data_IF_862626095427
#
_entry.id   IF_862626095427
#
_cell.length_a   1.000
_cell.length_b   1.000
_cell.length_c   1.000
_cell.angle_alpha   90.00
_cell.angle_beta   90.00
_cell.angle_gamma   90.00
#
_symmetry.space_group_name_H-M   'P 1'
#
loop_
_entity.id
_entity.type
_entity.pdbx_description
1 polymer ?
#
# COMPACT_ATOMS: atom_id res chain seq x y z
N UNK A 1 -43.66 9.97 -52.14
CA UNK A 1 -43.36 10.61 -51.00
C UNK A 1 -43.16 9.67 -49.96
N UNK A 2 -42.08 10.64 -49.17
CA UNK A 2 -41.92 10.26 -47.48
C UNK A 2 -40.41 10.49 -47.80
N UNK A 3 -39.45 11.35 -47.21
CA UNK A 3 -38.35 11.51 -46.96
C UNK A 3 -37.73 11.84 -45.57
N UNK A 4 -36.65 11.44 -44.93
CA UNK A 4 -36.00 11.72 -43.68
C UNK A 4 -35.59 10.29 -43.22
N UNK A 5 -34.24 10.61 -42.44
CA UNK A 5 -33.03 11.57 -42.68
C UNK A 5 -31.91 10.61 -42.18
N UNK A 6 -30.45 10.92 -42.05
CA UNK A 6 -29.76 10.06 -41.18
C UNK A 6 -29.83 10.24 -40.08
N UNK A 7 -28.46 9.79 -39.29
CA UNK A 7 -27.59 9.95 -38.06
C UNK A 7 -26.71 8.98 -37.93
N UNK A 8 -25.47 9.39 -38.19
CA UNK A 8 -23.89 8.80 -37.73
C UNK A 8 -24.05 8.41 -36.72
N UNK A 9 -23.22 7.45 -35.71
CA UNK A 9 -22.24 7.55 -34.61
C UNK A 9 -21.63 6.49 -34.76
N UNK A 10 -20.23 7.33 -34.93
CA UNK A 10 -19.10 6.07 -34.42
C UNK A 10 -18.81 5.94 -33.35
N UNK A 11 -17.66 4.73 -32.94
CA UNK A 11 -16.74 4.94 -31.41
C UNK A 11 -17.94 3.86 -30.85
N UNK A 12 -17.17 3.36 -30.72
CA UNK A 12 -17.09 2.67 -29.50
C UNK A 12 -15.41 1.18 -29.73
N UNK A 13 -14.07 2.28 -29.73
CA UNK A 13 -13.10 1.47 -30.02
C UNK A 13 -13.01 0.36 -28.66
N UNK A 14 -12.53 -0.62 -28.52
CA UNK A 14 -12.09 -1.45 -27.85
C UNK A 14 -10.82 -0.81 -27.41
N UNK A 15 -10.95 0.06 -26.40
CA UNK A 15 -9.54 0.45 -25.58
C UNK A 15 -9.23 -0.83 -25.08
N UNK A 16 -8.15 -1.54 -26.01
CA UNK A 16 -6.94 -2.24 -25.87
C UNK A 16 -6.39 -1.87 -24.89
N UNK A 17 -6.10 -2.61 -23.27
CA UNK A 17 -5.93 -2.45 -22.56
C UNK A 17 -3.86 -1.97 -22.79
N UNK A 18 -3.26 -0.90 -22.34
CA UNK A 18 -2.08 -0.69 -22.44
C UNK A 18 -1.33 -1.80 -22.14
N UNK A 19 -0.57 -2.55 -22.48
CA UNK A 19 0.50 -3.77 -22.09
C UNK A 19 1.67 -2.84 -21.29
N UNK A 20 1.82 -3.36 -20.35
CA UNK A 20 3.24 -3.04 -19.25
C UNK A 20 3.93 -1.76 -19.32
N UNK A 21 2.48 -0.94 -18.73
CA UNK A 21 2.68 0.07 -17.61
C UNK A 21 3.26 -0.69 -16.40
N UNK A 22 4.95 -0.48 -15.79
CA UNK A 22 5.31 -0.80 -14.87
C UNK A 22 4.48 -0.58 -13.99
N UNK A 23 3.79 -1.17 -12.95
CA UNK A 23 3.22 -0.33 -11.83
C UNK A 23 4.33 -0.04 -10.89
N UNK A 24 3.97 1.20 -10.63
CA UNK A 24 4.69 1.65 -9.41
C UNK A 24 4.21 2.14 -8.09
N UNK A 25 5.05 1.93 -6.43
CA UNK A 25 3.66 2.64 -5.61
C UNK A 25 3.04 4.04 -5.42
N UNK A 26 3.81 4.75 -6.08
CA UNK A 26 3.29 6.20 -6.16
C UNK A 26 1.76 5.97 -7.39
N UNK A 27 1.91 5.03 -7.92
CA UNK A 27 0.34 5.01 -8.84
C UNK A 27 -0.23 4.10 -8.50
N UNK A 28 0.10 3.19 -7.54
CA UNK A 28 -0.86 2.49 -6.55
C UNK A 28 -1.83 3.30 -5.32
N UNK A 29 -0.37 4.65 -5.11
CA UNK A 29 -0.98 5.49 -3.88
C UNK A 29 -2.16 6.20 -4.60
N UNK A 30 -2.01 6.85 -5.90
CA UNK A 30 -3.15 7.47 -7.02
C UNK A 30 -4.38 6.45 -7.38
N UNK A 31 -4.18 5.69 -7.24
CA UNK A 31 -5.31 4.72 -7.38
C UNK A 31 -6.48 4.71 -6.29
N UNK A 32 -7.60 4.91 -6.87
CA UNK A 32 -8.92 5.26 -6.08
C UNK A 32 -9.30 3.61 -5.14
N UNK A 33 -9.07 2.50 -5.42
CA UNK A 33 -8.82 1.58 -4.68
C UNK A 33 -7.98 1.42 -4.22
N UNK A 34 -7.25 0.50 -4.47
CA UNK A 34 -5.47 0.13 -4.05
C UNK A 34 -5.37 0.84 -3.09
N UNK A 35 -4.83 2.56 -3.36
CA UNK A 35 -4.69 3.91 -2.64
C UNK A 35 -5.40 3.98 -1.42
N UNK A 36 -6.84 3.72 -1.50
CA UNK A 36 -7.84 3.46 0.02
C UNK A 36 -7.27 2.22 0.44
N UNK A 37 -7.38 1.14 -0.55
CA UNK A 37 -7.12 0.06 0.50
C UNK A 37 -5.12 0.04 1.27
N UNK A 38 -4.63 0.85 0.99
CA UNK A 38 -3.13 0.93 1.41
C UNK A 38 -3.48 2.11 2.85
N UNK A 39 -4.39 3.09 2.00
CA UNK A 39 -4.45 3.91 3.42
C UNK A 39 -5.66 3.00 4.92
N UNK A 40 -6.38 2.04 4.55
CA UNK A 40 -6.95 1.10 5.78
C UNK A 40 -5.90 0.74 5.59
N UNK A 41 -5.05 0.28 5.43
CA UNK A 41 -3.81 -0.77 5.68
C UNK A 41 -3.07 0.55 6.67
N UNK A 42 -2.34 0.98 6.42
CA UNK A 42 -2.13 2.10 7.23
C UNK A 42 -2.86 2.46 8.45
N UNK A 43 -4.05 3.05 8.53
CA UNK A 43 -5.12 3.61 9.69
C UNK A 43 -4.65 2.44 10.32
N UNK A 44 -4.96 1.26 10.22
CA UNK A 44 -5.34 -0.22 11.21
C UNK A 44 -4.37 -0.04 11.77
N UNK A 45 -2.52 0.11 10.79
CA UNK A 45 -1.29 -0.09 11.42
C UNK A 45 -1.68 0.63 12.91
N UNK A 46 -1.48 1.83 12.76
CA UNK A 46 -1.72 3.37 13.62
C UNK A 46 -2.57 3.25 14.78
N UNK A 47 -3.71 2.28 14.44
CA UNK A 47 -4.77 1.76 15.39
C UNK A 47 -4.84 0.72 15.92
N UNK A 48 -4.12 -0.14 15.86
CA UNK A 48 -4.37 -2.05 16.54
C UNK A 48 -4.21 -1.85 17.85
N UNK A 49 -3.96 -0.92 18.85
CA UNK A 49 -3.85 -0.81 20.15
C UNK A 49 -5.08 -0.37 20.70
N UNK A 50 -5.67 0.91 19.65
CA UNK A 50 -6.84 2.03 20.36
C UNK A 50 -7.92 1.42 19.73
N UNK A 51 -8.16 0.71 18.53
CA UNK A 51 -9.56 0.11 17.88
C UNK A 51 -9.13 -1.44 17.61
N UNK A 52 -10.57 -2.03 18.01
CA UNK A 52 -10.58 -3.78 17.96
C UNK A 52 -11.05 -4.19 16.75
N UNK A 53 -11.55 -3.26 15.67
CA UNK A 53 -11.77 -3.14 14.45
C UNK A 53 -10.51 -3.33 13.26
N UNK A 54 -9.57 -2.65 13.79
CA UNK A 54 -8.46 -2.47 13.19
C UNK A 54 -7.30 -3.47 13.70
N UNK A 55 -7.42 -4.34 15.11
CA UNK A 55 -6.75 -4.97 15.50
C UNK A 55 -7.46 -6.71 14.70
N UNK A 56 -8.73 -6.65 14.49
CA UNK A 56 -9.29 -7.65 14.07
C UNK A 56 -8.66 -7.89 12.93
N UNK A 57 -9.00 -7.10 11.73
CA UNK A 57 -8.42 -7.11 10.15
C UNK A 57 -7.00 -7.73 9.83
N UNK A 58 -6.02 -6.50 10.96
CA UNK A 58 -4.91 -6.88 11.16
C UNK A 58 -4.55 -8.68 11.19
N UNK A 59 -5.17 -8.90 12.31
CA UNK A 59 -5.24 -10.70 12.92
C UNK A 59 -5.63 -11.44 11.37
N UNK A 60 -6.53 -10.79 11.18
CA UNK A 60 -7.23 -11.86 10.12
C UNK A 60 -6.51 -11.70 8.43
N UNK A 61 -5.41 -11.82 8.59
CA UNK A 61 -4.43 -10.82 7.33
C UNK A 61 -3.23 -12.67 7.67
N UNK A 62 -3.52 -13.17 6.40
CA UNK A 62 -3.12 -14.64 5.62
C UNK A 62 -1.28 -14.27 5.97
N UNK A 63 -0.91 -13.18 5.07
CA UNK A 63 0.09 -12.78 4.44
C UNK A 63 0.88 -11.75 5.76
N UNK A 64 2.55 -12.14 6.18
CA UNK A 64 3.26 -11.88 6.95
C UNK A 64 3.00 -10.39 6.61
N UNK A 65 3.20 -10.01 5.23
CA UNK A 65 3.66 -7.82 5.01
C UNK A 65 2.11 -7.74 4.69
N UNK A 66 0.93 -7.90 5.49
CA UNK A 66 -0.30 -7.60 4.90
C UNK A 66 -0.93 -6.94 4.17
N UNK A 67 -0.09 -7.42 2.74
CA UNK A 67 -0.35 -7.65 1.16
C UNK A 67 -1.36 -8.88 0.75
N UNK A 68 -2.44 -8.95 2.09
CA UNK A 68 -3.58 -10.27 1.40
C UNK A 68 -5.08 -9.65 2.12
N UNK A 69 -5.35 -10.77 1.87
CA UNK A 69 -7.19 -10.28 2.82
C UNK A 69 -7.12 -10.01 4.09
N UNK A 70 -7.86 -9.23 4.98
CA UNK A 70 -9.17 -8.61 3.74
C UNK A 70 -8.55 -7.37 3.12
N UNK A 71 -7.62 -6.91 3.18
CA UNK A 71 -7.34 -5.58 2.35
C UNK A 71 -7.19 -5.81 0.92
N UNK A 72 -6.93 -6.94 0.14
CA UNK A 72 -6.23 -7.10 -0.60
C UNK A 72 -6.93 -8.44 -1.52
N UNK A 73 -7.57 -8.79 -2.33
CA UNK A 73 -7.49 -10.12 -2.99
C UNK A 73 -6.15 -10.44 -3.68
N UNK A 74 -5.83 -11.65 -4.07
CA UNK A 74 -4.95 -12.09 -4.80
C UNK A 74 -4.05 -11.52 -5.76
N UNK A 75 -5.04 -10.79 -7.12
CA UNK A 75 -5.08 -10.07 -8.03
C UNK A 75 -4.27 -9.03 -7.53
N UNK A 76 -5.42 -8.10 -6.83
CA UNK A 76 -5.21 -6.81 -5.76
C UNK A 76 -3.01 -6.93 -5.27
N UNK A 77 -3.16 -8.37 -4.61
CA UNK A 77 -1.76 -8.23 -3.66
C UNK A 77 -0.63 -8.18 -4.35
N UNK A 78 -0.43 -9.51 -5.33
CA UNK A 78 0.14 -9.24 -6.71
C UNK A 78 0.91 -8.21 -7.21
N UNK A 79 -0.26 -7.24 -7.68
CA UNK A 79 -0.25 -6.17 -7.87
C UNK A 79 0.64 -4.94 -7.06
N UNK A 80 0.45 -5.37 -6.25
CA UNK A 80 1.36 -4.36 -4.73
C UNK A 80 2.64 -4.74 -4.65
N UNK A 81 2.42 -6.67 -4.32
CA UNK A 81 3.70 -6.63 -4.21
C UNK A 81 5.04 -6.50 -5.66
N UNK A 82 4.52 -6.83 -6.82
CA UNK A 82 5.60 -6.21 -7.74
C UNK A 82 5.78 -5.08 -7.79
N UNK A 83 5.00 -3.86 -7.52
CA UNK A 83 5.09 -2.36 -7.37
C UNK A 83 6.31 -2.28 -7.47
N UNK A 84 7.11 -1.39 -8.39
CA UNK A 84 8.47 -0.65 -8.30
C UNK A 84 8.20 0.52 -7.17
N UNK A 85 9.12 0.31 -6.72
CA UNK A 85 9.15 1.48 -5.58
C UNK A 85 9.75 2.59 -5.82
N UNK A 86 9.04 3.83 -7.05
CA UNK A 86 9.39 4.94 -7.54
C UNK A 86 9.43 6.66 -6.41
N UNK A 87 8.91 6.47 -5.72
CA UNK A 87 8.86 7.12 -4.29
C UNK A 87 10.07 7.78 -4.05
N UNK A 88 10.66 9.21 -4.45
CA UNK A 88 12.03 9.22 -3.56
C UNK A 88 12.47 9.34 -1.82
N UNK A 89 12.70 8.31 -1.61
CA UNK A 89 12.68 7.76 -0.19
C UNK A 89 13.78 9.15 0.22
N UNK A 90 15.11 9.28 -0.39
CA UNK A 90 15.57 10.50 0.48
C UNK A 90 14.84 11.43 0.78
N UNK A 91 13.93 11.94 0.25
CA UNK A 91 13.33 13.21 0.65
C UNK A 91 12.46 12.56 2.29
N UNK A 92 12.40 11.58 2.36
CA UNK A 92 11.44 11.03 3.76
C UNK A 92 12.37 10.61 4.53
N UNK A 93 13.25 10.70 4.79
CA UNK A 93 14.33 10.01 5.40
C UNK A 93 15.07 11.59 6.33
N UNK A 94 14.43 11.64 7.92
CA UNK A 94 15.05 12.78 8.51
C UNK A 94 16.81 12.68 8.64
N UNK A 95 17.66 13.78 8.40
CA UNK A 95 19.09 13.71 8.45
C UNK A 95 19.68 13.71 9.64
N UNK A 96 18.95 13.58 10.45
CA UNK A 96 18.82 13.53 12.36
C UNK A 96 18.73 12.48 12.99
N UNK A 97 19.62 11.58 13.69
CA UNK A 97 20.23 10.58 14.28
C UNK A 97 21.01 9.62 14.13
N UNK A 98 22.56 9.85 14.63
CA UNK A 98 23.27 8.97 13.92
C UNK A 98 23.14 7.29 13.91
N UNK A 99 22.32 6.80 14.86
CA UNK A 99 22.15 5.21 14.70
C UNK A 99 20.68 5.06 13.56
N UNK A 100 19.90 6.11 12.96
CA UNK A 100 19.17 5.67 12.17
C UNK A 100 19.57 5.38 10.89
N UNK A 101 20.84 6.14 10.43
CA UNK A 101 21.93 6.29 9.10
C UNK A 101 22.08 5.21 8.20
N UNK A 102 21.74 3.71 8.84
CA UNK A 102 22.01 2.80 8.70
C UNK A 102 20.75 2.01 7.76
N UNK A 103 19.58 1.79 8.83
CA UNK A 103 18.44 1.87 8.53
C UNK A 103 17.85 2.44 7.13
N UNK A 104 18.44 3.93 7.35
CA UNK A 104 17.87 4.76 6.38
C UNK A 104 18.70 4.74 4.60
N UNK A 105 20.02 3.86 5.02
CA UNK A 105 20.67 4.05 3.25
C UNK A 105 20.16 2.84 3.37
N UNK A 106 20.00 1.56 4.19
CA UNK A 106 19.43 0.36 3.60
C UNK A 106 18.03 0.55 2.83
N UNK A 107 16.65 1.54 3.52
CA UNK A 107 15.44 1.99 2.96
C UNK A 107 15.90 2.78 1.48
N UNK A 108 16.93 3.62 1.20
CA UNK A 108 17.03 4.55 0.00
C UNK A 108 18.16 3.34 -1.05
N UNK A 109 18.41 2.64 -0.28
CA UNK A 109 18.80 1.35 -1.25
C UNK A 109 17.61 0.66 -1.93
N UNK A 110 16.45 0.83 -1.45
CA UNK A 110 16.07 0.28 -1.91
C UNK A 110 14.84 0.59 -3.38
N UNK A 111 14.89 2.09 -3.36
CA UNK A 111 14.60 2.71 -4.71
C UNK A 111 14.71 1.87 -6.11
N UNK A 112 13.51 2.05 -7.19
CA UNK A 112 13.95 0.80 -7.78
C UNK A 112 13.40 -0.61 -7.55
N UNK A 113 13.39 -1.37 -6.58
CA UNK A 113 12.93 -2.44 -6.05
C UNK A 113 11.61 -2.69 -6.30
N UNK A 114 11.75 -3.67 -6.75
CA UNK A 114 9.96 -4.29 -6.28
C UNK A 114 9.52 -4.20 -4.53
N UNK A 115 8.33 -3.65 -4.10
CA UNK A 115 7.80 -4.05 -2.92
C UNK A 115 8.33 -4.69 -2.40
N UNK A 116 7.88 -5.98 -2.76
CA UNK A 116 8.32 -7.58 -2.15
C UNK A 116 9.68 -7.06 -1.90
N UNK A 117 10.85 -7.07 -2.69
CA UNK A 117 12.01 -7.51 -2.62
C UNK A 117 12.46 -6.55 -1.45
N UNK A 118 11.70 -5.10 -1.02
CA UNK A 118 12.26 -4.27 -0.85
C UNK A 118 12.02 -4.39 1.08
N UNK A 119 10.57 -4.61 0.88
CA UNK A 119 10.31 -4.63 2.52
C UNK A 119 11.17 -6.58 3.06
N UNK A 120 10.75 -7.46 1.79
CA UNK A 120 11.69 -8.78 2.70
C UNK A 120 13.55 -8.18 2.83
N UNK A 121 13.95 -7.42 2.15
CA UNK A 121 15.36 -6.55 2.76
C UNK A 121 15.39 -6.26 4.10
N UNK A 122 14.48 -4.75 3.96
CA UNK A 122 13.83 -4.28 5.44
C UNK A 122 13.90 -5.65 6.54
N UNK A 123 12.86 -6.04 6.32
CA UNK A 123 12.01 -6.59 7.77
C UNK A 123 12.47 -8.09 7.41
N UNK A 124 13.26 -8.87 6.86
CA UNK A 124 13.51 -10.43 6.44
C UNK A 124 13.86 -10.99 7.82
N UNK A 125 15.03 -10.26 8.15
CA UNK A 125 15.67 -11.37 9.58
C UNK A 125 14.22 -10.81 10.72
N UNK A 126 13.52 -10.19 10.93
CA UNK A 126 12.28 -9.78 12.12
C UNK A 126 11.30 -10.94 11.38
N UNK A 127 10.93 -10.90 10.05
CA UNK A 127 9.84 -12.30 9.58
C UNK A 127 10.24 -13.62 9.87
N UNK A 128 11.85 -14.06 10.07
CA UNK A 128 12.24 -14.84 10.34
C UNK A 128 12.38 -15.67 11.22
N UNK A 129 12.51 -14.45 12.09
CA UNK A 129 12.13 -14.77 13.62
C UNK A 129 11.40 -15.24 14.54
N UNK A 130 10.28 -14.49 13.41
CA UNK A 130 8.82 -14.91 13.81
C UNK A 130 8.24 -16.16 13.06
N UNK A 131 8.77 -16.70 12.13
CA UNK A 131 8.24 -18.05 11.48
C UNK A 131 8.87 -18.91 12.47
N UNK A 132 10.15 -18.85 12.91
CA UNK A 132 10.98 -19.80 13.80
C UNK A 132 9.58 -19.50 15.36
N UNK A 133 9.71 -18.31 16.12
CA UNK A 133 8.52 -18.73 17.05
C UNK A 133 7.06 -19.19 16.67
N UNK A 134 6.39 -19.36 15.98
CA UNK A 134 5.05 -19.67 16.03
C UNK A 134 3.91 -18.16 16.04
N UNK A 135 5.09 -16.94 16.58
CA UNK A 135 3.43 -15.59 16.08
C UNK A 135 4.15 -15.10 15.69
N UNK A 136 3.57 -15.47 14.08
CA UNK A 136 3.92 -14.85 12.68
C UNK A 136 3.40 -13.01 12.49
N UNK A 137 2.80 -12.53 13.62
CA UNK A 137 2.56 -11.15 13.82
C UNK A 137 3.48 -10.35 13.96
N UNK A 138 4.04 -8.99 13.16
CA UNK A 138 4.79 -8.05 13.63
C UNK A 138 4.78 -6.92 14.67
N UNK A 139 6.20 -7.20 15.42
CA UNK A 139 5.92 -6.66 16.60
C UNK A 139 5.49 -5.00 16.34
N UNK A 140 4.94 -4.52 17.13
CA UNK A 140 4.17 -3.28 16.96
C UNK A 140 3.93 -2.53 15.68
N UNK A 141 2.92 -2.82 15.04
CA UNK A 141 3.19 -1.91 13.68
C UNK A 141 3.00 -0.40 13.83
N UNK A 142 3.04 0.18 15.01
CA UNK A 142 3.69 1.27 14.95
C UNK A 142 4.72 1.48 14.21
N UNK A 143 5.62 1.07 14.11
CA UNK A 143 7.00 0.20 13.05
C UNK A 143 6.57 0.32 11.58
N UNK A 144 5.67 -0.33 11.26
CA UNK A 144 5.34 -0.43 9.99
C UNK A 144 4.52 0.42 9.02
N UNK A 145 3.71 1.49 9.97
CA UNK A 145 3.13 2.08 9.17
C UNK A 145 3.91 3.24 8.74
N UNK A 146 4.95 3.98 9.24
CA UNK A 146 5.79 5.11 9.09
C UNK A 146 6.95 3.88 7.78
N UNK A 147 7.03 2.88 7.87
CA UNK A 147 7.86 2.40 6.43
C UNK A 147 7.17 2.24 5.36
N UNK A 148 5.75 1.78 5.24
CA UNK A 148 4.83 1.34 4.00
C UNK A 148 4.48 3.13 3.74
N UNK A 149 4.03 3.49 4.68
CA UNK A 149 3.79 5.77 3.75
C UNK A 149 4.95 6.06 2.98
N UNK A 150 5.93 5.91 3.32
CA UNK A 150 7.56 5.93 2.81
C UNK A 150 7.26 5.58 1.46
N UNK A 151 7.41 4.06 1.43
CA UNK A 151 7.17 3.68 0.01
C UNK A 151 6.07 3.70 -1.12
N UNK A 152 5.36 4.14 -0.49
CA UNK A 152 3.81 4.94 -1.52
C UNK A 152 3.79 6.23 -1.46
N UNK A 153 4.76 7.10 -0.63
CA UNK A 153 4.95 8.47 -1.07
C UNK A 153 3.59 8.89 -0.41
N UNK A 154 2.91 7.96 0.92
CA UNK A 154 1.64 8.60 1.51
C UNK A 154 2.09 9.39 3.07
N UNK A 155 1.40 11.14 3.14
CA UNK A 155 1.37 11.12 4.35
C UNK A 155 0.50 10.82 5.26
N UNK A 156 1.51 10.37 6.55
CA UNK A 156 0.20 9.93 8.07
C UNK A 156 -0.84 11.09 8.48
N UNK A 157 -0.33 12.22 7.94
CA UNK A 157 -1.15 12.94 8.38
C UNK A 157 -2.61 13.24 7.51
N UNK A 158 -2.55 12.68 6.60
CA UNK A 158 -3.75 12.37 5.60
C UNK A 158 -4.81 11.58 5.91
N UNK A 159 -4.28 10.39 7.00
CA UNK A 159 -5.06 9.73 7.48
C UNK A 159 -6.14 10.23 8.52
N UNK A 160 -5.67 11.40 9.20
CA UNK A 160 -6.43 12.17 9.90
C UNK A 160 -7.86 12.77 9.32
N UNK A 161 -7.58 12.96 8.23
CA UNK A 161 -8.94 13.82 7.42
C UNK A 161 -10.13 13.01 7.95
N UNK A 162 -11.05 14.22 7.93
CA UNK A 162 -12.49 13.98 7.88
C UNK A 162 -13.12 13.08 7.00
N UNK A 163 -12.19 13.76 5.62
CA UNK A 163 -13.02 13.10 4.29
C UNK A 163 -12.62 11.42 4.22
N UNK A 164 -11.29 10.57 4.60
CA UNK A 164 -11.11 9.49 4.21
C UNK A 164 -11.83 8.83 6.11
N UNK A 165 -11.39 9.09 7.49
CA UNK A 165 -12.33 8.92 8.48
C UNK A 165 -13.67 8.56 8.33
N UNK A 166 -14.57 9.55 7.23
CA UNK A 166 -15.84 9.52 7.14
C UNK A 166 -16.44 8.32 6.04
N UNK A 167 -15.35 8.50 4.99
CA UNK A 167 -15.20 7.23 4.50
C UNK A 167 -15.34 5.63 4.90
N UNK A 168 -14.45 5.55 5.85
CA UNK A 168 -14.27 4.33 6.88
C UNK A 168 -15.69 4.36 7.59
N UNK A 169 -16.16 5.19 8.22
CA UNK A 169 -17.02 4.91 8.64
C UNK A 169 -18.46 4.62 7.99
N UNK A 170 -18.56 5.35 6.81
CA UNK A 170 -19.61 4.95 5.73
C UNK A 170 -19.64 3.76 5.22
N UNK A 171 -18.14 2.55 5.52
CA UNK A 171 -17.67 1.49 4.58
C UNK A 171 -17.55 -0.10 5.77
N UNK A 172 -18.31 0.96 7.63
CA UNK A 172 -18.30 -0.02 8.44
C UNK A 172 -16.80 -0.07 9.37
N UNK A 173 -16.26 0.35 8.69
CA UNK A 173 -14.69 0.11 8.99
C UNK A 173 -14.32 0.54 10.63
#
# INVERSE_FOLDING_TARGET
MGKKKSKNNSTEAASSAPANALTTTSTIAADPILGYRIRVLLHDFLNVTKDSRSQKRLNSTTDERYISVPYFDEGQAAVVRAAIVDVDLAKHVSAAADDIEDMNRDLISQQGKSFEAAVRTLLGGFLDKRRASGDARPCGPHHLAPLYAKFFGIDLEELKEDKFLGRLRRAGI
#
